data_IF_369976248914
#
_entry.id   IF_369976248914
#
_cell.length_a   1.000
_cell.length_b   1.000
_cell.length_c   1.000
_cell.angle_alpha   90.00
_cell.angle_beta   90.00
_cell.angle_gamma   90.00
#
_symmetry.space_group_name_H-M   'P 1'
#
loop_
_entity.id
_entity.type
_entity.pdbx_description
1 polymer ?
#
# COMPACT_ATOMS: atom_id res chain seq x y z
N UNK A 1 40.82 -0.48 -15.74
CA UNK A 1 39.25 -1.68 -16.31
C UNK A 1 39.55 -2.95 -14.94
N UNK A 2 38.86 -2.62 -14.59
CA UNK A 2 38.10 -3.74 -13.73
C UNK A 2 37.42 -3.75 -13.62
N UNK A 3 36.24 -5.27 -14.48
CA UNK A 3 34.70 -5.19 -14.12
C UNK A 3 34.95 -6.18 -13.14
N UNK A 4 33.89 -4.75 -12.47
CA UNK A 4 32.66 -5.75 -11.42
C UNK A 4 31.81 -6.11 -11.68
N UNK A 5 31.76 -7.69 -11.22
CA UNK A 5 31.34 -8.52 -11.54
C UNK A 5 30.07 -8.22 -10.54
N UNK A 6 28.80 -8.29 -10.74
CA UNK A 6 27.38 -8.11 -10.22
C UNK A 6 27.43 -9.39 -9.24
N UNK A 7 27.66 -9.34 -8.11
CA UNK A 7 26.83 -10.50 -6.76
C UNK A 7 24.71 -9.99 -6.79
N UNK A 8 24.53 -10.78 -7.34
CA UNK A 8 23.39 -10.91 -7.42
C UNK A 8 22.42 -11.45 -6.32
N UNK A 9 22.48 -10.74 -5.15
CA UNK A 9 21.07 -11.16 -3.80
C UNK A 9 20.48 -12.21 -4.43
N UNK A 10 20.25 -13.66 -4.79
CA UNK A 10 19.34 -14.35 -4.43
C UNK A 10 17.40 -13.59 -4.05
N UNK A 11 16.41 -14.02 -4.72
CA UNK A 11 15.09 -13.57 -3.92
C UNK A 11 14.99 -14.36 -2.71
N UNK A 12 15.86 -15.36 -2.07
CA UNK A 12 15.42 -15.67 -0.59
C UNK A 12 16.21 -14.78 0.15
N UNK A 13 17.69 -14.28 0.04
CA UNK A 13 18.49 -13.52 0.54
C UNK A 13 17.89 -12.26 0.91
N UNK A 14 17.44 -11.53 -0.14
CA UNK A 14 15.90 -10.45 -0.05
C UNK A 14 15.13 -10.27 0.98
N UNK A 15 14.36 -11.49 0.92
CA UNK A 15 13.24 -11.57 1.60
C UNK A 15 13.82 -11.94 3.16
N UNK A 16 14.79 -12.66 3.30
CA UNK A 16 15.44 -12.84 4.68
C UNK A 16 15.95 -11.28 5.17
N UNK A 17 16.12 -10.70 4.60
CA UNK A 17 17.00 -9.12 5.24
C UNK A 17 15.33 -8.44 5.56
N UNK A 18 14.42 -8.39 4.22
CA UNK A 18 13.85 -7.87 4.52
C UNK A 18 12.47 -8.48 5.63
N UNK A 19 12.25 -9.62 6.14
CA UNK A 19 11.55 -10.19 7.32
C UNK A 19 12.34 -9.47 8.76
N UNK A 20 13.79 -9.09 8.43
CA UNK A 20 14.90 -9.26 9.65
C UNK A 20 14.54 -7.65 10.10
N UNK A 21 14.19 -6.81 9.16
CA UNK A 21 14.44 -5.83 9.37
C UNK A 21 13.07 -5.07 9.83
N UNK A 22 12.43 -5.79 9.07
CA UNK A 22 10.91 -6.02 10.11
C UNK A 22 10.88 -6.04 11.08
N UNK A 23 11.48 -7.46 11.47
CA UNK A 23 11.49 -8.01 13.03
C UNK A 23 11.79 -6.77 13.82
N UNK A 24 13.55 -6.06 13.58
CA UNK A 24 13.62 -5.09 14.34
C UNK A 24 13.09 -3.85 14.39
N UNK A 25 12.46 -3.55 13.17
CA UNK A 25 11.34 -2.28 12.73
C UNK A 25 10.19 -2.18 14.33
N UNK A 26 9.72 -3.62 14.30
CA UNK A 26 8.10 -3.63 14.81
C UNK A 26 8.43 -3.63 16.30
N UNK A 27 10.36 -3.67 16.89
CA UNK A 27 10.11 -3.09 18.23
C UNK A 27 9.82 -1.76 18.45
N UNK A 28 9.22 -0.99 17.35
CA UNK A 28 8.78 0.40 17.53
C UNK A 28 7.64 0.77 16.51
N UNK A 29 6.73 1.79 16.91
CA UNK A 29 5.50 1.91 16.30
C UNK A 29 5.84 2.53 14.65
N UNK A 30 6.03 1.54 13.57
CA UNK A 30 6.02 1.76 12.24
C UNK A 30 5.05 2.11 11.38
N UNK A 31 5.04 2.74 10.51
CA UNK A 31 4.03 2.92 9.72
C UNK A 31 4.62 2.68 7.97
N UNK A 32 3.58 1.76 7.47
CA UNK A 32 3.94 1.26 5.97
C UNK A 32 3.42 2.13 5.32
N UNK A 33 3.55 2.46 3.83
CA UNK A 33 2.89 3.09 2.75
C UNK A 33 3.01 1.68 1.97
N UNK A 34 1.50 1.74 0.75
CA UNK A 34 1.42 0.77 0.32
C UNK A 34 1.25 1.22 -1.32
N UNK A 35 1.18 0.71 -2.55
CA UNK A 35 0.75 1.62 -3.79
C UNK A 35 0.01 0.21 -4.25
N UNK A 36 -1.27 0.63 -4.69
CA UNK A 36 -2.27 -0.57 -5.44
C UNK A 36 -2.13 0.50 -6.97
N UNK A 37 -2.27 -0.62 -7.85
CA UNK A 37 -2.62 -0.23 -9.11
C UNK A 37 -1.96 0.20 -9.63
N UNK A 38 -1.11 -0.35 -9.82
CA UNK A 38 1.09 0.72 -10.36
C UNK A 38 0.73 0.02 -12.16
N UNK A 39 1.58 0.93 -12.92
CA UNK A 39 1.49 0.89 -14.36
C UNK A 39 2.20 -0.65 -14.42
N UNK A 40 1.57 -1.82 -15.28
CA UNK A 40 2.09 -3.39 -15.21
C UNK A 40 1.72 -4.05 -13.76
N UNK A 41 1.58 -3.49 -12.67
CA UNK A 41 1.16 -4.42 -11.49
C UNK A 41 -0.03 -5.82 -12.39
N UNK A 42 0.71 -7.05 -11.97
CA UNK A 42 -0.59 -8.11 -12.28
C UNK A 42 -1.54 -8.17 -10.53
N UNK A 43 -2.55 -8.93 -11.52
CA UNK A 43 -3.48 -8.80 -10.26
C UNK A 43 -2.96 -10.37 -9.22
N UNK A 44 -1.75 -10.96 -9.64
CA UNK A 44 -0.97 -12.04 -8.89
C UNK A 44 0.11 -10.97 -7.44
N UNK A 45 0.42 -9.99 -8.36
CA UNK A 45 1.68 -8.95 -7.72
C UNK A 45 0.50 -8.13 -7.07
N UNK A 46 -0.33 -7.74 -6.92
CA UNK A 46 -1.79 -6.76 -6.01
C UNK A 46 -1.87 -7.90 -5.22
N UNK A 47 -2.32 -8.86 -5.24
CA UNK A 47 -2.28 -10.43 -3.91
C UNK A 47 -1.28 -10.41 -3.10
N UNK A 48 -0.19 -10.30 -3.76
CA UNK A 48 1.03 -10.82 -3.21
C UNK A 48 1.26 -9.48 -2.06
N UNK A 49 0.77 -8.10 -2.27
CA UNK A 49 1.24 -6.82 -1.51
C UNK A 49 0.11 -6.57 -0.73
N UNK A 50 -0.97 -7.57 -0.80
CA UNK A 50 -2.23 -7.67 0.27
C UNK A 50 -1.33 -8.38 1.56
N UNK A 51 -1.22 -9.91 0.94
CA UNK A 51 -0.69 -11.34 1.64
C UNK A 51 0.58 -10.37 2.35
N UNK A 52 1.02 -9.12 2.05
CA UNK A 52 2.75 -8.85 2.51
C UNK A 52 1.91 -8.21 3.88
N UNK A 53 1.07 -7.36 3.25
CA UNK A 53 0.12 -6.27 4.55
C UNK A 53 -0.32 -7.36 5.62
N UNK A 54 -0.63 -8.41 5.14
CA UNK A 54 -1.69 -9.16 6.69
C UNK A 54 -0.39 -9.78 7.36
N UNK A 55 0.90 -10.51 6.46
CA UNK A 55 1.83 -10.57 6.52
C UNK A 55 2.47 -9.68 8.18
N UNK A 56 2.62 -8.75 7.80
CA UNK A 56 3.21 -7.52 8.63
C UNK A 56 2.61 -7.23 9.93
N UNK A 57 1.05 -7.42 9.72
CA UNK A 57 0.09 -7.25 10.99
C UNK A 57 0.25 -8.51 12.00
N UNK A 58 0.62 -9.72 11.12
CA UNK A 58 0.18 -10.88 12.09
C UNK A 58 1.92 -10.89 12.48
N UNK A 59 2.65 -10.67 12.35
CA UNK A 59 4.23 -9.91 13.32
C UNK A 59 3.75 -9.23 13.97
N UNK A 60 3.35 -7.86 13.90
CA UNK A 60 3.25 -7.22 15.03
C UNK A 60 2.51 -7.57 16.44
N UNK A 61 1.48 -8.12 15.41
CA UNK A 61 0.43 -9.13 16.93
C UNK A 61 1.10 -9.83 17.78
N UNK A 62 2.42 -9.74 17.27
CA UNK A 62 3.48 -10.82 18.56
C UNK A 62 4.82 -9.67 19.06
N UNK A 63 4.32 -8.38 18.24
CA UNK A 63 6.32 -7.84 19.22
C UNK A 63 5.25 -6.42 19.75
N UNK A 64 6.25 -5.90 20.70
CA UNK A 64 5.84 -4.95 21.15
C UNK A 64 5.55 -3.40 21.04
N UNK A 65 6.04 -3.41 19.26
CA UNK A 65 5.86 -2.35 18.35
C UNK A 65 4.41 -2.28 17.72
N UNK A 66 3.53 -1.38 17.35
CA UNK A 66 2.91 -1.54 16.29
C UNK A 66 2.86 -1.22 15.16
N UNK A 67 2.51 -1.75 14.11
CA UNK A 67 2.76 -1.92 12.52
C UNK A 67 1.14 -1.13 12.34
N UNK A 68 1.01 0.38 11.50
CA UNK A 68 0.22 0.96 10.97
C UNK A 68 0.21 0.75 9.52
N UNK A 69 -0.58 0.08 8.28
CA UNK A 69 -0.68 0.05 7.07
C UNK A 69 -1.48 1.15 6.81
N UNK A 70 -0.85 1.77 5.61
CA UNK A 70 -1.64 2.92 4.97
C UNK A 70 -1.15 2.35 3.38
N UNK A 71 -2.71 2.25 2.56
CA UNK A 71 -2.65 1.47 1.24
C UNK A 71 -3.26 2.78 0.49
N UNK A 72 -2.82 3.04 -1.04
CA UNK A 72 -3.72 3.92 -2.06
C UNK A 72 -3.38 3.41 -3.39
N UNK A 73 -4.37 3.93 -3.65
CA UNK A 73 -3.88 4.11 -5.39
C UNK A 73 -3.28 4.51 -5.73
N UNK A 74 -2.63 4.26 -7.20
CA UNK A 74 -1.50 4.96 -8.26
C UNK A 74 -2.04 6.11 -8.52
N UNK A 75 -1.29 6.99 -8.56
CA UNK A 75 -1.23 8.68 -9.05
C UNK A 75 -0.10 9.12 -9.76
N UNK A 76 -0.10 8.91 -10.79
CA UNK A 76 1.22 9.93 -11.52
C UNK A 76 1.68 11.33 -11.53
N UNK A 77 2.97 11.49 -10.66
CA UNK A 77 2.84 12.90 -10.38
C UNK A 77 3.71 13.20 -11.80
N UNK A 78 2.97 14.87 -12.49
CA UNK A 78 3.32 15.07 -13.83
C UNK A 78 4.75 15.41 -13.29
N UNK A 79 5.70 15.68 -14.79
CA UNK A 79 7.18 15.48 -14.86
C UNK A 79 7.95 14.20 -14.18
N UNK A 80 7.16 13.03 -13.72
CA UNK A 80 7.51 11.87 -13.52
C UNK A 80 7.90 11.36 -14.45
N UNK A 81 8.92 9.87 -14.14
CA UNK A 81 9.17 9.04 -15.52
C UNK A 81 8.49 8.36 -16.06
N UNK A 82 7.81 8.20 -14.94
CA UNK A 82 6.54 7.05 -15.17
C UNK A 82 4.90 7.77 -15.98
N UNK A 83 4.89 8.94 -15.26
CA UNK A 83 3.87 10.05 -15.76
C UNK A 83 4.03 10.19 -17.38
N UNK A 84 5.34 10.36 -17.62
CA UNK A 84 5.78 10.43 -19.60
C UNK A 84 5.65 9.08 -20.69
N UNK A 85 6.06 7.81 -19.35
CA UNK A 85 5.76 7.00 -20.17
C UNK A 85 4.01 6.61 -20.42
N UNK A 86 3.29 7.24 -19.28
CA UNK A 86 1.59 6.91 -19.52
C UNK A 86 1.09 7.72 -20.48
N UNK A 87 1.91 8.96 -20.78
CA UNK A 87 1.66 9.87 -21.68
C UNK A 87 1.79 9.38 -23.20
N UNK A 88 3.01 8.93 -23.47
CA UNK A 88 3.59 8.16 -25.17
C UNK A 88 2.33 6.98 -24.91
N UNK A 89 1.95 6.14 -24.10
CA UNK A 89 1.12 4.90 -23.95
C UNK A 89 -0.40 5.46 -24.70
N UNK A 90 -0.67 6.93 -24.56
CA UNK A 90 -1.92 7.62 -25.17
C UNK A 90 -2.85 7.85 -23.72
N UNK A 91 -2.31 7.59 -22.82
CA UNK A 91 -3.51 8.10 -21.35
C UNK A 91 -3.08 9.69 -21.52
N UNK A 92 -4.36 10.33 -21.32
CA UNK A 92 -4.08 11.81 -21.37
C UNK A 92 -3.67 12.48 -20.05
N UNK A 93 -2.80 13.82 -20.36
CA UNK A 93 -2.37 14.39 -19.40
C UNK A 93 -3.15 15.19 -18.29
N UNK A 94 -4.23 15.92 -18.47
CA UNK A 94 -5.32 16.27 -18.19
C UNK A 94 -6.12 15.21 -17.40
N UNK A 95 -6.58 14.10 -17.85
CA UNK A 95 -7.15 13.03 -16.67
C UNK A 95 -6.50 12.20 -15.97
N UNK A 96 -5.20 12.71 -15.99
CA UNK A 96 -4.24 11.77 -14.81
C UNK A 96 -4.06 12.53 -13.68
N UNK A 97 -4.50 14.03 -14.01
CA UNK A 97 -3.94 15.15 -13.11
C UNK A 97 -5.50 15.06 -11.96
N UNK A 98 -6.72 14.88 -12.61
CA UNK A 98 -8.26 15.21 -11.86
C UNK A 98 -8.32 14.20 -10.78
N UNK A 99 -7.96 14.71 -9.69
CA UNK A 99 -7.67 13.81 -8.69
C UNK A 99 -8.89 13.82 -7.85
N UNK A 100 -9.85 12.74 -7.79
CA UNK A 100 -11.46 12.85 -7.21
C UNK A 100 -11.10 11.73 -5.89
N UNK A 101 -12.12 11.92 -4.92
CA UNK A 101 -12.64 11.26 -3.70
C UNK A 101 -12.76 9.86 -4.44
N UNK A 102 -11.95 8.81 -3.31
CA UNK A 102 -12.74 7.37 -3.72
C UNK A 102 -13.54 7.48 -2.67
N UNK A 103 -14.77 7.41 -3.34
CA UNK A 103 -16.22 6.99 -2.35
C UNK A 103 -15.82 5.34 -1.81
N UNK A 104 -15.29 5.00 -0.48
CA UNK A 104 -15.56 3.39 -0.04
C UNK A 104 -16.29 3.45 0.63
N UNK A 105 -17.47 3.96 0.90
CA UNK A 105 -18.91 4.14 1.65
C UNK A 105 -19.80 3.13 1.55
N UNK A 106 -19.63 2.46 -0.13
CA UNK A 106 -20.54 1.66 -0.39
C UNK A 106 -19.89 0.20 -0.50
N UNK A 107 -18.67 0.39 0.27
CA UNK A 107 -17.75 -0.47 0.35
C UNK A 107 -17.89 -0.90 2.31
N UNK A 108 -18.51 -0.29 2.84
CA UNK A 108 -18.88 -0.06 4.36
C UNK A 108 -17.93 0.55 5.15
N UNK A 109 -16.94 1.20 4.48
CA UNK A 109 -16.39 2.24 5.13
C UNK A 109 -16.28 3.98 5.69
N UNK A 110 -16.79 4.32 6.96
CA UNK A 110 -17.50 5.36 7.30
C UNK A 110 -15.98 6.41 7.05
N UNK A 111 -16.46 7.87 7.01
CA UNK A 111 -15.60 8.96 7.08
C UNK A 111 -14.50 8.72 8.44
N UNK A 112 -15.26 8.23 9.71
CA UNK A 112 -14.92 7.98 11.18
C UNK A 112 -13.37 7.11 11.10
N UNK A 113 -13.43 5.89 9.87
CA UNK A 113 -12.45 4.96 9.55
C UNK A 113 -11.36 5.57 8.70
N UNK A 114 -10.96 6.44 8.09
CA UNK A 114 -10.41 7.86 7.40
C UNK A 114 -10.36 8.19 8.18
N UNK A 115 -8.64 7.38 8.87
CA UNK A 115 -7.62 8.49 9.90
C UNK A 115 -7.43 9.81 8.94
N UNK A 116 -6.74 10.71 10.05
CA UNK A 116 -5.98 12.32 9.73
C UNK A 116 -5.05 11.79 8.26
N UNK A 117 -4.77 10.40 7.96
CA UNK A 117 -3.51 10.48 6.78
C UNK A 117 -3.98 9.70 5.75
N UNK A 118 -5.81 9.41 5.95
CA UNK A 118 -5.99 8.22 4.61
C UNK A 118 -6.65 9.11 3.87
N UNK A 119 -6.02 9.69 2.90
CA UNK A 119 -6.48 10.43 1.55
C UNK A 119 -6.44 9.48 0.84
N UNK A 120 -7.47 8.69 0.45
CA UNK A 120 -7.69 8.07 -0.66
C UNK A 120 -8.64 8.82 -1.68
N UNK A 121 -7.76 9.16 -2.63
CA UNK A 121 -8.08 10.05 -3.58
C UNK A 121 -7.69 9.36 -5.07
N UNK A 122 -8.44 9.01 -6.13
CA UNK A 122 -7.74 8.79 -7.26
C UNK A 122 -8.23 9.58 -8.80
N UNK A 123 -7.44 8.74 -9.65
CA UNK A 123 -7.27 9.49 -11.28
C UNK A 123 -8.89 8.98 -11.54
N UNK A 124 -9.32 7.62 -11.20
CA UNK A 124 -10.59 7.36 -12.02
C UNK A 124 -9.49 6.43 -13.25
N UNK A 125 -8.47 6.23 -13.35
CA UNK A 125 -7.78 5.77 -14.54
C UNK A 125 -6.87 4.75 -14.35
N UNK A 126 -7.80 3.41 -14.84
CA UNK A 126 -6.74 2.13 -15.41
C UNK A 126 -5.65 2.27 -15.39
N UNK A 127 -4.32 1.70 -14.58
CA UNK A 127 -3.09 1.73 -15.12
C UNK A 127 -2.41 0.12 -14.62
N UNK A 128 -2.79 -0.51 -13.93
CA UNK A 128 -2.88 -2.01 -14.06
C UNK A 128 -3.81 -2.60 -14.70
N UNK A 129 -2.91 -4.15 -14.36
CA UNK A 129 -4.26 -5.43 -14.80
C UNK A 129 -5.53 -5.54 -14.10
N UNK A 130 -5.46 -5.12 -12.73
CA UNK A 130 -6.85 -5.28 -11.98
C UNK A 130 -7.68 -4.08 -12.14
N UNK A 131 -9.26 -4.42 -12.26
CA UNK A 131 -10.36 -3.54 -12.19
C UNK A 131 -9.83 -2.46 -11.09
N UNK A 132 -10.34 -1.16 -11.57
CA UNK A 132 -10.73 -0.04 -10.10
C UNK A 132 -11.51 -0.72 -9.55
N UNK A 133 -12.55 -0.48 -9.52
CA UNK A 133 -13.30 -1.57 -8.52
C UNK A 133 -13.21 -2.10 -7.90
N UNK A 134 -12.01 -3.49 -7.95
CA UNK A 134 -11.55 -4.40 -7.34
C UNK A 134 -10.52 -3.28 -6.32
N UNK A 135 -9.99 -3.04 -6.70
CA UNK A 135 -8.70 -2.01 -6.13
C UNK A 135 -9.41 -1.45 -5.07
N UNK A 136 -10.29 -0.32 -5.04
CA UNK A 136 -11.29 -0.02 -4.43
C UNK A 136 -12.05 -1.12 -3.46
N UNK A 137 -12.61 -1.94 -3.40
CA UNK A 137 -13.02 -3.22 -2.52
C UNK A 137 -11.95 -3.56 -1.74
N UNK A 138 -10.35 -3.60 -1.98
CA UNK A 138 -9.42 -4.09 -1.18
C UNK A 138 -8.92 -3.19 -0.55
N UNK A 139 -9.06 -1.86 -0.93
CA UNK A 139 -8.39 -0.26 -0.09
C UNK A 139 -9.60 -0.37 1.16
N UNK A 140 -11.02 -0.73 0.66
CA UNK A 140 -11.90 -0.49 1.82
C UNK A 140 -11.70 -1.38 2.85
N UNK A 141 -11.38 -2.71 2.32
CA UNK A 141 -11.05 -4.12 3.63
C UNK A 141 -9.57 -3.53 4.27
N UNK A 142 -8.80 -3.23 3.84
CA UNK A 142 -7.35 -2.80 4.57
C UNK A 142 -7.87 -1.49 5.50
N UNK A 143 -8.68 -0.74 4.62
CA UNK A 143 -8.53 0.61 5.54
C UNK A 143 -9.73 0.10 6.62
N UNK A 144 -10.97 -0.54 6.72
CA UNK A 144 -11.71 -1.47 7.90
C UNK A 144 -10.81 -2.06 8.68
N UNK A 145 -9.72 -3.15 8.55
CA UNK A 145 -9.32 -3.88 8.89
C UNK A 145 -7.96 -2.79 9.92
N UNK A 146 -7.33 -2.30 9.37
CA UNK A 146 -6.81 -1.30 10.05
C UNK A 146 -7.31 -0.50 10.58
N UNK A 147 -8.15 0.05 10.69
CA UNK A 147 -9.01 0.72 11.63
C UNK A 147 -9.39 0.15 13.16
N UNK A 148 -9.98 -1.44 12.60
CA UNK A 148 -10.07 -2.37 13.63
C UNK A 148 -9.18 -2.31 14.66
N UNK A 149 -8.02 -2.43 14.16
CA UNK A 149 -6.91 -2.73 15.03
C UNK A 149 -6.15 -1.50 15.79
N UNK A 150 -6.66 -0.40 15.38
CA UNK A 150 -5.95 0.84 15.81
C UNK A 150 -7.22 0.88 17.11
N UNK A 151 -8.42 0.31 16.82
CA UNK A 151 -9.16 1.00 17.77
C UNK A 151 -9.12 -0.35 19.24
N UNK A 152 -9.18 -1.56 18.66
CA UNK A 152 -8.76 -2.46 19.46
C UNK A 152 -7.24 -2.24 20.42
N UNK A 153 -6.11 -1.81 19.61
CA UNK A 153 -4.37 -1.32 20.29
C UNK A 153 -5.14 -0.25 21.34
N UNK A 154 -5.52 0.63 21.34
CA UNK A 154 -6.14 2.15 22.11
C UNK A 154 -6.78 1.39 23.20
N UNK A 155 -7.62 0.17 22.78
CA UNK A 155 -8.46 0.00 24.49
C UNK A 155 -7.51 -0.77 25.14
N UNK A 156 -6.76 -1.61 24.65
CA UNK A 156 -5.62 -2.50 25.90
C UNK A 156 -4.87 -0.97 26.54
N UNK A 157 -4.69 -0.37 25.90
CA UNK A 157 -3.77 0.73 26.64
C UNK A 157 -4.61 1.32 27.83
N UNK A 158 -5.80 1.77 27.64
CA UNK A 158 -6.58 1.96 28.86
C UNK A 158 -6.98 1.51 29.97
N UNK A 159 -6.44 0.09 29.96
CA UNK A 159 -6.64 -0.97 30.81
C UNK A 159 -5.63 -1.60 32.11
N UNK A 160 -4.55 -1.13 31.58
CA UNK A 160 -3.26 -1.50 32.01
C UNK A 160 -2.90 -0.36 32.83
#
# INVERSE_FOLDING_TARGET
MRHAQGGGLTAECRRANGLREVALGIESNVKGYFILGYPGETRDDALATLAHIRRLWALSDRSPGTFRASAFTFRPYPGSPVFHRLVQQGYDPEAMQTYQDIDLTDHGTDEAMRGRDEFNFGTGQQFGTVPLTQLHTWLADLTREQHHRNTTTARQEVTA
#
